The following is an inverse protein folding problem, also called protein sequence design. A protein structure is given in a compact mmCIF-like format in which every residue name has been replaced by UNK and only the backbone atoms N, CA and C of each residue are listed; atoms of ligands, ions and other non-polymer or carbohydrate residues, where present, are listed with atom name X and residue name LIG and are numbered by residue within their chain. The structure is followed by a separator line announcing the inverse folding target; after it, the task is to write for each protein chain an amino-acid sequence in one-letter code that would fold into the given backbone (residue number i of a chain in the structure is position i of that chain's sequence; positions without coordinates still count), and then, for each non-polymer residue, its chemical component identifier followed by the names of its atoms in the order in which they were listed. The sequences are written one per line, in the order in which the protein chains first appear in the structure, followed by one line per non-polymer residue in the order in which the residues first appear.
data_IF_843593009734
#
_entry.id   IF_843593009734
#
_cell.length_a   1.000
_cell.length_b   1.000
_cell.length_c   1.000
_cell.angle_alpha   90.00
_cell.angle_beta   90.00
_cell.angle_gamma   90.00
#
_symmetry.space_group_name_H-M   'P 1'
#
loop_
_entity.id
_entity.type
_entity.pdbx_description
1 polymer ?
#
# COMPACT_ATOMS: atom_id res chain seq x y z
N UNK A 1 22.26 -18.76 -16.15
CA UNK A 1 22.56 -19.79 -15.04
C UNK A 1 22.21 -19.11 -13.33
N UNK A 2 21.24 -19.49 -12.43
CA UNK A 2 20.94 -18.48 -11.35
C UNK A 2 22.23 -18.67 -10.46
N UNK A 3 22.82 -17.94 -9.98
CA UNK A 3 23.80 -17.93 -9.27
C UNK A 3 23.17 -17.95 -7.97
N UNK A 4 23.46 -19.39 -7.33
CA UNK A 4 23.28 -20.48 -6.13
C UNK A 4 23.97 -19.82 -5.08
N UNK A 5 23.77 -18.62 -4.58
CA UNK A 5 24.32 -18.02 -3.16
C UNK A 5 24.08 -18.89 -1.87
N UNK A 6 24.90 -19.90 -1.65
CA UNK A 6 25.18 -20.48 0.02
C UNK A 6 25.85 -19.56 0.92
N UNK A 7 24.79 -19.18 1.27
CA UNK A 7 25.18 -18.14 2.27
C UNK A 7 26.51 -18.55 2.82
N UNK A 8 27.92 -17.44 3.08
CA UNK A 8 28.94 -18.11 4.11
C UNK A 8 28.48 -18.22 4.91
N UNK A 9 27.65 -18.04 6.01
CA UNK A 9 27.10 -18.05 6.96
C UNK A 9 27.09 -19.95 7.63
N UNK A 10 26.45 -20.08 6.38
CA UNK A 10 25.99 -21.64 6.25
C UNK A 10 27.17 -22.44 6.24
N UNK A 11 27.93 -22.28 5.49
CA UNK A 11 29.49 -22.51 5.24
C UNK A 11 30.19 -22.48 6.40
N UNK A 12 30.26 -21.69 6.95
CA UNK A 12 30.90 -21.17 8.33
C UNK A 12 30.80 -22.24 9.43
N UNK A 13 29.27 -22.12 9.59
CA UNK A 13 28.53 -23.10 10.48
C UNK A 13 28.64 -24.62 10.10
N UNK A 14 28.47 -25.10 9.14
CA UNK A 14 28.94 -26.66 8.31
C UNK A 14 30.20 -26.89 8.89
N UNK A 15 31.37 -26.11 8.52
CA UNK A 15 32.39 -25.82 8.83
C UNK A 15 33.05 -26.25 10.03
N UNK A 16 32.16 -25.26 11.28
CA UNK A 16 32.69 -25.31 12.83
C UNK A 16 32.17 -26.76 13.09
N UNK A 17 30.68 -26.90 12.61
CA UNK A 17 30.26 -28.14 13.51
C UNK A 17 31.25 -29.49 13.02
N UNK A 18 31.67 -29.76 11.67
CA UNK A 18 32.68 -30.69 11.04
C UNK A 18 34.12 -30.27 12.00
N UNK A 19 34.75 -29.18 12.67
CA UNK A 19 35.46 -28.91 13.50
C UNK A 19 35.60 -29.77 14.95
N UNK A 20 34.19 -29.62 15.38
CA UNK A 20 33.37 -30.21 16.65
C UNK A 20 33.71 -31.62 16.77
N UNK A 21 33.10 -32.02 15.42
CA UNK A 21 33.17 -33.71 15.68
C UNK A 21 34.44 -34.08 15.01
N UNK A 22 35.44 -33.55 14.62
CA UNK A 22 36.70 -33.66 14.49
C UNK A 22 37.53 -34.01 16.07
N UNK A 23 37.36 -32.66 16.61
CA UNK A 23 37.84 -32.69 17.75
C UNK A 23 37.55 -33.94 18.97
N UNK A 24 36.22 -33.87 18.69
CA UNK A 24 35.56 -35.18 19.63
C UNK A 24 35.85 -36.50 19.34
N UNK A 25 36.28 -36.80 18.02
CA UNK A 25 36.80 -37.68 17.66
C UNK A 25 38.48 -37.99 18.23
N UNK A 26 39.11 -36.70 17.98
CA UNK A 26 40.41 -36.78 18.65
C UNK A 26 40.58 -37.17 20.05
N UNK A 27 39.14 -36.30 21.03
CA UNK A 27 39.52 -36.58 22.04
C UNK A 27 39.45 -37.55 22.72
N UNK A 28 38.44 -38.48 21.83
CA UNK A 28 37.91 -39.87 22.46
C UNK A 28 38.79 -41.29 22.17
N UNK A 29 39.57 -41.05 21.06
CA UNK A 29 40.83 -41.56 20.55
C UNK A 29 41.80 -41.43 21.83
N UNK A 30 41.95 -40.07 22.05
CA UNK A 30 43.43 -39.65 22.92
C UNK A 30 43.06 -41.02 24.55
N UNK A 31 41.98 -40.12 24.20
CA UNK A 31 40.63 -40.66 26.32
C UNK A 31 41.18 -42.27 26.34
N UNK A 32 40.98 -42.93 24.51
CA UNK A 32 41.21 -44.46 24.88
C UNK A 32 42.58 -45.04 24.71
N UNK A 33 43.75 -44.14 24.86
CA UNK A 33 44.67 -44.37 24.31
C UNK A 33 45.50 -44.50 25.94
N UNK A 34 44.90 -43.44 26.45
CA UNK A 34 45.34 -43.05 27.87
C UNK A 34 45.08 -43.85 28.92
N UNK A 35 43.83 -45.09 29.10
CA UNK A 35 43.13 -45.86 29.88
C UNK A 35 44.05 -47.18 29.29
N UNK A 36 44.77 -47.25 28.69
CA UNK A 36 45.44 -48.68 27.94
C UNK A 36 44.56 -49.79 27.91
N UNK A 37 43.01 -49.34 27.45
CA UNK A 37 42.88 -50.23 26.57
C UNK A 37 43.76 -50.60 25.46
N UNK A 38 43.62 -51.84 24.93
CA UNK A 38 43.89 -52.51 24.01
C UNK A 38 43.69 -51.79 22.67
N UNK A 39 43.90 -50.64 21.95
CA UNK A 39 44.10 -49.96 21.11
C UNK A 39 45.65 -50.42 20.96
N UNK A 40 46.30 -51.61 20.90
CA UNK A 40 47.31 -52.41 20.57
C UNK A 40 47.49 -53.04 19.13
N UNK A 41 46.26 -52.58 18.20
CA UNK A 41 45.82 -52.39 17.04
C UNK A 41 47.14 -51.75 16.34
N UNK A 42 47.41 -52.41 14.97
CA UNK A 42 48.10 -51.90 13.50
C UNK A 42 47.36 -50.76 13.50
N UNK A 43 48.04 -49.48 13.29
CA UNK A 43 47.58 -48.50 12.36
C UNK A 43 46.95 -46.86 13.58
N UNK A 44 47.50 -47.38 15.13
CA UNK A 44 46.62 -46.14 15.23
C UNK A 44 47.69 -44.97 14.86
N UNK A 45 48.55 -44.52 14.74
CA UNK A 45 49.63 -43.70 14.24
C UNK A 45 49.43 -43.08 13.40
N UNK A 46 48.68 -44.19 12.03
CA UNK A 46 47.97 -43.45 10.43
C UNK A 46 46.55 -43.16 10.83
N UNK A 47 45.77 -43.33 12.15
CA UNK A 47 44.44 -43.17 12.01
C UNK A 47 44.62 -41.25 12.94
N UNK A 48 45.97 -40.88 13.64
CA UNK A 48 46.07 -39.72 14.05
C UNK A 48 47.01 -39.18 12.78
N UNK A 49 47.57 -39.78 11.81
CA UNK A 49 47.62 -38.58 10.95
C UNK A 49 47.16 -38.41 10.15
N UNK A 50 46.14 -39.24 9.48
CA UNK A 50 44.26 -39.30 9.16
C UNK A 50 43.83 -37.95 9.84
N UNK A 51 43.55 -38.13 10.95
CA UNK A 51 42.94 -37.28 11.67
C UNK A 51 43.50 -35.38 11.69
N UNK A 52 45.02 -35.48 11.81
CA UNK A 52 45.84 -34.22 11.62
C UNK A 52 45.40 -34.15 9.84
N UNK A 53 45.40 -34.48 9.11
CA UNK A 53 45.18 -34.18 7.58
C UNK A 53 43.77 -33.73 7.20
N UNK A 54 42.50 -34.17 8.12
CA UNK A 54 41.52 -33.94 7.91
C UNK A 54 41.51 -32.55 8.92
N UNK A 55 41.98 -32.03 9.59
CA UNK A 55 42.08 -30.64 10.53
C UNK A 55 43.06 -29.84 8.86
N UNK A 56 43.93 -30.36 8.44
CA UNK A 56 44.36 -29.70 7.70
C UNK A 56 43.40 -29.43 6.36
N UNK A 57 42.94 -30.37 5.73
CA UNK A 57 41.97 -30.09 4.94
C UNK A 57 40.74 -29.04 5.07
N UNK A 58 40.45 -29.07 6.62
CA UNK A 58 39.23 -28.18 7.04
C UNK A 58 39.84 -26.96 6.83
N UNK A 59 41.19 -26.59 7.16
CA UNK A 59 42.14 -25.30 7.12
C UNK A 59 42.00 -25.00 5.94
N UNK A 60 42.75 -25.66 4.96
CA UNK A 60 42.66 -25.15 3.35
C UNK A 60 41.26 -25.01 2.93
N UNK A 61 40.16 -25.43 3.34
CA UNK A 61 38.90 -25.81 2.83
C UNK A 61 38.63 -23.76 3.29
N UNK A 62 38.29 -24.03 4.66
CA UNK A 62 38.32 -22.42 5.07
C UNK A 62 39.22 -20.90 4.03
N UNK A 63 40.11 -21.40 3.99
CA UNK A 63 41.07 -20.28 3.89
C UNK A 63 40.89 -20.15 2.13
N UNK A 64 40.33 -21.12 1.25
CA UNK A 64 40.15 -20.69 0.20
C UNK A 64 38.54 -20.35 -0.63
N UNK A 65 37.49 -20.71 1.03
CA UNK A 65 36.42 -20.20 0.60
C UNK A 65 36.66 -18.57 1.11
N UNK A 66 37.51 -18.11 2.09
CA UNK A 66 37.70 -16.73 2.42
C UNK A 66 38.35 -16.10 0.75
N UNK A 67 38.92 -16.29 -0.37
CA UNK A 67 39.55 -16.24 -1.60
C UNK A 67 38.46 -16.23 -2.49
N UNK A 68 37.68 -17.64 -2.72
CA UNK A 68 36.91 -17.68 -3.64
C UNK A 68 35.56 -18.04 -3.29
N UNK A 69 34.67 -17.70 -4.41
CA UNK A 69 33.23 -17.96 -4.24
C UNK A 69 33.07 -19.08 -4.16
N UNK A 70 31.94 -20.07 -3.45
CA UNK A 70 31.55 -20.84 -3.76
C UNK A 70 31.04 -21.37 -5.45
N UNK A 71 31.55 -22.28 -5.94
CA UNK A 71 31.00 -23.29 -7.19
C UNK A 71 30.55 -24.44 -6.91
N UNK A 72 29.76 -24.92 -7.97
CA UNK A 72 28.97 -26.45 -7.18
C UNK A 72 30.06 -27.70 -7.58
N UNK A 73 31.30 -27.64 -8.56
CA UNK A 73 32.43 -28.54 -8.17
C UNK A 73 32.48 -28.21 -7.04
N UNK A 74 32.90 -27.83 -6.49
CA UNK A 74 33.72 -27.52 -4.65
C UNK A 74 33.17 -28.00 -3.79
N UNK A 75 31.77 -28.12 -3.99
CA UNK A 75 31.09 -28.32 -2.53
C UNK A 75 30.94 -30.13 -3.12
N UNK A 76 30.91 -30.34 -4.31
CA UNK A 76 30.83 -32.06 -4.14
C UNK A 76 32.43 -32.69 -3.80
N UNK A 77 33.52 -31.82 -4.55
CA UNK A 77 34.40 -32.22 -4.15
C UNK A 77 35.11 -31.85 -2.51
N UNK A 78 34.03 -30.92 -1.69
CA UNK A 78 34.47 -30.75 -0.47
C UNK A 78 33.48 -32.43 0.22
N UNK A 79 32.76 -32.77 -0.05
CA UNK A 79 31.79 -33.75 0.28
C UNK A 79 32.29 -34.80 -0.31
N UNK A 80 33.00 -34.93 -1.12
CA UNK A 80 33.97 -36.52 -1.36
C UNK A 80 35.36 -36.32 -1.17
N UNK A 81 35.94 -35.08 -0.83
CA UNK A 81 36.69 -35.43 0.30
C UNK A 81 36.88 -36.05 1.82
N UNK A 82 35.26 -35.51 2.38
CA UNK A 82 34.79 -35.73 3.77
C UNK A 82 34.15 -37.14 3.79
N UNK A 83 33.61 -37.73 2.60
CA UNK A 83 33.60 -39.13 2.50
C UNK A 83 34.75 -39.92 2.73
N UNK A 84 35.83 -39.83 1.90
CA UNK A 84 36.87 -40.26 1.99
C UNK A 84 37.82 -40.58 3.01
N UNK A 85 37.46 -39.26 3.52
CA UNK A 85 38.68 -39.22 4.93
C UNK A 85 37.60 -39.87 6.55
N UNK A 86 36.62 -40.10 6.09
CA UNK A 86 35.51 -41.02 6.71
C UNK A 86 35.56 -42.55 6.50
N UNK A 87 35.94 -42.62 5.22
CA UNK A 87 36.14 -44.47 4.58
C UNK A 87 37.30 -44.54 5.62
N UNK A 88 38.34 -43.88 5.59
CA UNK A 88 40.32 -44.20 5.65
C UNK A 88 39.90 -44.43 7.49
N UNK A 89 38.86 -43.30 7.95
CA UNK A 89 39.05 -43.51 9.35
C UNK A 89 38.30 -44.97 10.07
N UNK A 90 37.27 -45.36 9.40
CA UNK A 90 35.89 -46.53 9.34
C UNK A 90 37.11 -47.93 9.07
N UNK A 91 38.11 -47.58 7.68
CA UNK A 91 38.95 -49.00 7.67
C UNK A 91 39.90 -49.00 9.11
N UNK A 92 40.96 -47.83 9.31
CA UNK A 92 41.40 -48.08 10.28
C UNK A 92 41.23 -48.38 11.81
N UNK A 93 39.93 -48.14 11.89
CA UNK A 93 39.34 -48.13 13.31
C UNK A 93 38.81 -49.89 13.09
N UNK A 94 39.00 -50.73 12.28
CA UNK A 94 38.26 -52.37 12.60
C UNK A 94 37.68 -52.33 11.22
N UNK A 95 37.35 -51.06 10.23
CA UNK A 95 36.33 -51.53 9.23
C UNK A 95 35.32 -51.18 8.74
N UNK A 96 34.33 -52.25 8.39
CA UNK A 96 32.71 -52.76 8.71
C UNK A 96 32.44 -52.71 9.72
N UNK A 97 32.95 -52.87 10.91
CA UNK A 97 32.80 -53.46 12.44
C UNK A 97 33.23 -52.07 13.03
N UNK A 98 33.54 -50.94 12.69
CA UNK A 98 33.93 -49.64 13.66
C UNK A 98 32.59 -49.00 13.83
N UNK A 99 32.73 -48.27 14.65
CA UNK A 99 31.65 -47.65 15.50
C UNK A 99 31.41 -46.54 15.34
N UNK A 100 32.86 -45.81 13.97
CA UNK A 100 32.90 -44.53 13.24
C UNK A 100 31.99 -44.56 12.00
N UNK A 101 31.19 -45.43 11.61
CA UNK A 101 30.87 -45.95 10.63
C UNK A 101 29.48 -44.55 10.68
N UNK A 102 28.74 -44.21 11.48
CA UNK A 102 27.90 -43.51 11.55
C UNK A 102 28.13 -41.59 10.99
N UNK A 103 29.48 -41.63 10.53
CA UNK A 103 30.01 -40.58 10.22
C UNK A 103 29.46 -40.27 8.95
N UNK A 104 29.24 -41.54 8.27
CA UNK A 104 29.15 -41.22 6.70
C UNK A 104 27.54 -40.55 6.82
N UNK A 105 26.58 -40.66 8.03
CA UNK A 105 25.26 -39.98 7.87
C UNK A 105 25.16 -38.91 8.05
N UNK A 106 26.31 -38.44 9.25
CA UNK A 106 26.86 -36.63 9.43
C UNK A 106 26.93 -35.78 7.91
N UNK A 107 27.95 -36.76 7.35
CA UNK A 107 28.43 -36.31 6.07
C UNK A 107 27.49 -36.36 5.24
N UNK A 108 26.38 -37.58 5.21
CA UNK A 108 25.22 -37.23 4.28
C UNK A 108 24.13 -35.82 4.79
N UNK A 109 24.25 -36.11 5.89
CA UNK A 109 23.33 -35.13 6.60
C UNK A 109 23.77 -33.81 6.25
N UNK A 110 25.23 -33.28 5.96
CA UNK A 110 25.81 -31.56 5.77
C UNK A 110 25.47 -31.19 4.67
N UNK A 111 25.35 -32.32 3.34
CA UNK A 111 24.92 -32.23 2.00
C UNK A 111 23.29 -31.67 2.20
N UNK A 112 23.14 -31.51 2.98
CA UNK A 112 21.04 -31.20 2.96
C UNK A 112 21.38 -29.45 2.90
N UNK A 113 22.00 -28.91 3.77
CA UNK A 113 22.38 -27.44 3.60
C UNK A 113 22.56 -26.66 2.60
N UNK A 114 23.64 -27.46 1.43
CA UNK A 114 23.84 -26.70 -0.10
C UNK A 114 22.28 -27.41 -0.42
N UNK A 115 22.14 -25.71 -1.04
CA UNK A 115 20.33 -25.62 -1.32
C UNK A 115 20.24 -26.54 -2.89
N UNK A 116 20.50 -27.75 -2.87
CA UNK A 116 20.57 -28.64 -4.01
C UNK A 116 19.59 -29.65 -3.62
N UNK A 117 18.37 -29.68 -4.11
CA UNK A 117 17.64 -31.08 -3.69
C UNK A 117 18.15 -32.84 -3.69
N UNK A 118 18.98 -32.29 -4.87
CA UNK A 118 20.16 -33.64 -4.78
C UNK A 118 20.88 -34.09 -3.87
N UNK A 119 21.26 -33.09 -3.03
CA UNK A 119 22.95 -33.19 -2.69
C UNK A 119 23.03 -33.93 -1.67
N UNK A 120 21.98 -34.93 -0.95
CA UNK A 120 21.71 -35.79 0.03
C UNK A 120 21.40 -37.46 -0.69
N UNK A 121 20.87 -37.42 -1.81
CA UNK A 121 20.97 -38.43 -2.48
C UNK A 121 22.62 -38.96 -3.11
N UNK A 122 23.17 -37.86 -4.00
CA UNK A 122 24.60 -37.97 -4.40
C UNK A 122 25.33 -38.80 -3.14
N UNK A 123 24.95 -37.46 -1.83
CA UNK A 123 26.45 -37.94 -0.98
C UNK A 123 25.91 -39.46 -0.85
N UNK A 124 25.02 -40.03 -0.50
CA UNK A 124 24.80 -41.48 -0.17
C UNK A 124 25.02 -42.40 -0.96
N UNK A 125 25.29 -42.09 -2.64
CA UNK A 125 25.61 -42.78 -3.61
C UNK A 125 27.37 -43.00 -3.56
N UNK A 126 27.54 -42.06 -3.15
CA UNK A 126 29.16 -42.06 -2.89
C UNK A 126 29.73 -42.48 -1.75
N UNK A 127 28.85 -42.74 -0.87
CA UNK A 127 28.91 -43.42 0.42
C UNK A 127 28.74 -44.93 0.29
N UNK A 128 28.00 -45.33 -0.13
CA UNK A 128 27.32 -46.77 -0.86
C UNK A 128 28.74 -47.26 -1.72
N UNK A 129 29.44 -46.64 -2.53
CA UNK A 129 30.53 -46.65 -3.23
C UNK A 129 31.65 -47.19 -2.32
N UNK A 130 31.95 -45.98 -1.81
CA UNK A 130 33.04 -46.20 -0.68
C UNK A 130 32.95 -47.43 0.70
N UNK A 131 31.41 -48.05 0.78
CA UNK A 131 31.23 -48.57 1.92
C UNK A 131 31.10 -50.05 1.22
N UNK A 132 31.37 -49.99 0.20
CA UNK A 132 31.48 -51.49 -1.09
C UNK A 132 33.05 -51.91 -0.92
N UNK A 133 33.70 -50.72 -0.93
CA UNK A 133 35.21 -50.70 -0.85
C UNK A 133 35.33 -51.42 0.34
N UNK A 134 35.15 -50.86 1.64
CA UNK A 134 35.40 -51.77 2.99
C UNK A 134 34.84 -52.86 3.17
N UNK A 135 33.73 -53.38 2.63
CA UNK A 135 32.90 -54.70 2.64
C UNK A 135 34.10 -55.83 1.77
N UNK A 136 34.43 -55.33 0.58
CA UNK A 136 35.42 -56.17 -0.56
C UNK A 136 37.15 -56.15 0.39
N UNK A 137 37.15 -55.10 1.50
CA UNK A 137 38.31 -55.22 1.69
C UNK A 137 38.49 -56.49 3.04
N UNK A 138 37.68 -56.31 3.51
CA UNK A 138 37.01 -57.13 4.50
C UNK A 138 36.80 -58.39 4.23
N UNK A 139 35.98 -58.58 3.42
CA UNK A 139 36.09 -60.16 2.33
C UNK A 139 37.05 -60.70 2.54
N UNK A 140 38.57 -59.77 1.83
CA UNK A 140 40.01 -60.43 1.84
C UNK A 140 40.36 -60.66 3.01
N UNK A 141 40.20 -60.29 4.08
CA UNK A 141 40.53 -60.51 5.66
C UNK A 141 39.99 -61.76 6.17
N UNK A 142 39.21 -62.57 5.33
CA UNK A 142 38.71 -64.06 5.97
C UNK A 142 37.30 -63.58 6.85
N UNK A 143 36.43 -62.08 6.67
CA UNK A 143 35.44 -61.91 7.40
C UNK A 143 34.26 -62.79 6.55
N UNK A 144 32.84 -63.89 7.42
CA UNK A 144 32.30 -64.40 6.68
C UNK A 144 31.66 -63.95 6.02
N UNK A 145 31.03 -64.00 4.99
CA UNK A 145 30.03 -62.84 3.67
C UNK A 145 28.96 -62.92 4.29
N UNK A 146 28.38 -63.86 5.03
CA UNK A 146 27.10 -63.07 5.42
C UNK A 146 26.97 -62.16 6.90
N UNK A 147 27.81 -62.09 7.46
CA UNK A 147 27.87 -61.40 8.57
C UNK A 147 28.44 -59.34 7.65
N UNK A 148 29.47 -59.97 6.43
CA UNK A 148 29.64 -58.62 5.53
C UNK A 148 28.21 -57.96 5.15
N UNK A 149 27.47 -58.89 4.53
CA UNK A 149 26.29 -59.01 3.41
C UNK A 149 24.84 -57.58 4.89
N UNK A 150 24.94 -58.37 5.97
CA UNK A 150 24.10 -57.93 6.89
C UNK A 150 24.50 -56.49 7.33
N UNK A 151 25.86 -56.25 7.30
CA UNK A 151 26.58 -54.85 7.93
C UNK A 151 26.28 -53.90 6.34
N UNK A 152 26.56 -54.39 5.82
CA UNK A 152 26.69 -54.05 4.07
C UNK A 152 24.86 -53.46 4.08
N UNK A 153 23.56 -54.16 4.27
CA UNK A 153 22.46 -53.78 3.76
C UNK A 153 22.31 -52.53 4.95
N UNK A 154 22.54 -52.72 5.92
CA UNK A 154 21.97 -52.05 7.14
C UNK A 154 22.57 -50.68 7.09
N UNK A 155 24.03 -50.39 6.70
CA UNK A 155 24.40 -49.18 6.50
C UNK A 155 24.21 -48.97 5.51
N UNK A 156 23.78 -49.25 4.60
CA UNK A 156 23.13 -48.87 3.05
C UNK A 156 21.45 -48.29 3.51
N UNK A 157 20.72 -49.17 3.73
CA UNK A 157 19.67 -48.54 4.46
C UNK A 157 19.44 -47.19 5.52
N UNK A 158 20.46 -47.39 6.56
CA UNK A 158 20.68 -45.85 7.02
C UNK A 158 21.15 -45.10 6.27
N UNK A 159 22.16 -44.69 5.17
CA UNK A 159 21.99 -43.85 4.30
C UNK A 159 21.32 -43.27 3.74
N UNK A 160 20.41 -44.39 2.67
CA UNK A 160 19.61 -43.83 1.69
C UNK A 160 18.29 -43.10 2.72
N UNK A 161 18.32 -43.96 3.57
CA UNK A 161 17.36 -43.13 4.75
C UNK A 161 17.20 -41.94 5.22
N UNK A 162 19.06 -41.48 5.32
CA UNK A 162 19.51 -40.29 5.99
C UNK A 162 19.05 -39.19 4.78
N UNK A 163 19.74 -39.87 3.33
CA UNK A 163 19.57 -39.14 2.29
C UNK A 163 17.88 -38.63 1.77
N UNK A 164 17.01 -39.09 2.04
CA UNK A 164 15.66 -39.50 1.99
C UNK A 164 14.83 -38.32 2.79
N UNK A 165 15.59 -38.65 4.18
CA UNK A 165 14.79 -37.39 5.24
C UNK A 165 15.43 -36.16 4.63
N UNK A 166 16.51 -36.19 4.59
CA UNK A 166 17.33 -34.86 4.11
C UNK A 166 16.96 -34.20 2.88
N UNK A 167 16.56 -35.19 2.04
CA UNK A 167 15.91 -34.18 0.90
C UNK A 167 14.61 -33.84 0.74
N UNK A 168 14.10 -34.59 2.06
CA UNK A 168 12.80 -33.76 2.41
C UNK A 168 12.60 -32.96 2.59
N UNK A 169 13.38 -32.81 3.97
CA UNK A 169 13.42 -31.83 4.64
C UNK A 169 14.22 -30.34 4.11
N UNK A 170 15.35 -30.95 3.54
CA UNK A 170 15.70 -29.81 2.23
C UNK A 170 14.64 -29.14 1.46
N UNK A 171 13.61 -30.05 0.48
CA UNK A 171 12.95 -29.59 -0.38
C UNK A 171 11.93 -29.18 0.47
N UNK A 172 11.15 -29.19 1.73
CA UNK A 172 10.29 -28.59 2.41
C UNK A 172 10.68 -27.05 3.03
N UNK A 173 11.94 -27.14 3.69
CA UNK A 173 12.83 -25.37 3.82
C UNK A 173 13.30 -24.88 2.66
N UNK A 174 13.17 -25.54 1.91
CA UNK A 174 13.25 -24.44 0.15
C UNK A 174 11.80 -23.93 0.14
N UNK A 175 10.80 -25.00 -0.29
CA UNK A 175 9.57 -24.21 -0.26
C UNK A 175 8.83 -23.43 0.37
N UNK A 176 8.99 -23.68 2.09
CA UNK A 176 8.57 -22.76 2.98
C UNK A 176 8.85 -21.11 2.82
N UNK A 177 10.62 -21.02 2.57
CA UNK A 177 11.35 -20.20 2.02
C UNK A 177 10.93 -19.70 1.20
N UNK A 178 10.25 -19.92 -0.11
CA UNK A 178 10.33 -19.48 -1.42
C UNK A 178 8.25 -18.96 -0.65
N UNK A 179 7.74 -19.30 -0.66
CA UNK A 179 6.41 -19.19 0.10
C UNK A 179 6.37 -17.95 0.75
N UNK A 180 7.01 -17.63 1.56
CA UNK A 180 7.65 -16.44 2.89
C UNK A 180 7.65 -15.30 1.45
N UNK A 181 8.85 -15.81 1.11
CA UNK A 181 9.25 -14.41 -0.17
C UNK A 181 8.21 -14.14 -1.27
N UNK A 182 7.82 -14.88 -1.56
CA UNK A 182 6.27 -15.12 -2.45
C UNK A 182 5.07 -14.09 -1.88
N UNK A 183 4.70 -14.16 -0.48
CA UNK A 183 4.14 -13.47 -0.16
C UNK A 183 4.52 -12.21 0.38
N UNK A 184 5.32 -11.86 0.33
CA UNK A 184 5.95 -10.86 0.81
C UNK A 184 5.80 -10.05 -0.28
N UNK A 185 6.13 -10.45 -1.69
CA UNK A 185 6.36 -9.91 -3.27
C UNK A 185 5.32 -9.61 -3.67
N UNK A 186 4.18 -10.22 -3.66
CA UNK A 186 2.63 -10.56 -3.59
C UNK A 186 2.04 -8.99 -2.41
N UNK A 187 2.50 -8.81 -1.33
CA UNK A 187 2.01 -7.93 -0.46
C UNK A 187 2.57 -6.75 -0.96
N UNK A 188 4.35 -6.85 -1.27
CA UNK A 188 4.55 -4.96 -1.62
C UNK A 188 3.81 -4.88 -3.20
N UNK A 189 4.11 -5.95 -4.19
CA UNK A 189 3.39 -5.68 -5.47
C UNK A 189 1.66 -5.06 -4.91
N UNK A 190 0.61 -5.88 -4.63
CA UNK A 190 -0.61 -5.20 -4.30
C UNK A 190 -0.81 -3.90 -3.80
N UNK A 191 0.43 -3.70 -2.44
CA UNK A 191 0.71 -1.84 -2.06
C UNK A 191 0.92 -1.16 -3.12
N UNK A 192 1.84 -1.30 -4.30
CA UNK A 192 2.14 -0.89 -4.91
C UNK A 192 1.76 -0.60 -6.36
N UNK A 193 0.05 -1.36 -6.45
CA UNK A 193 -0.30 -1.00 -7.35
C UNK A 193 -1.83 -0.55 -6.86
N UNK A 194 -1.92 -0.30 -5.73
CA UNK A 194 -3.12 0.79 -5.31
C UNK A 194 -2.80 2.14 -6.06
N UNK A 195 -3.91 2.54 -6.61
CA UNK A 195 -3.84 3.97 -7.00
C UNK A 195 -3.75 5.25 -5.92
N UNK A 196 -3.96 4.60 -4.63
CA UNK A 196 -4.40 5.76 -3.47
C UNK A 196 -2.75 5.80 -3.13
N UNK A 197 -2.31 6.90 -2.07
CA UNK A 197 -1.61 6.33 -1.32
C UNK A 197 -2.09 6.37 0.15
N UNK A 198 -0.67 5.15 0.25
CA UNK A 198 -1.01 4.32 2.03
C UNK A 198 -0.07 4.89 2.58
N UNK A 199 -0.24 5.08 4.11
CA UNK A 199 1.09 5.39 4.89
C UNK A 199 0.51 4.72 6.04
N UNK A 200 1.16 4.25 6.81
CA UNK A 200 1.23 3.47 7.45
C UNK A 200 2.13 3.76 8.76
N UNK A 201 1.47 3.79 10.37
CA UNK A 201 2.25 4.64 11.28
C UNK A 201 2.56 3.67 12.51
N UNK A 202 3.28 3.59 13.56
CA UNK A 202 2.89 3.08 14.84
C UNK A 202 2.32 3.67 15.54
N UNK A 203 2.04 3.42 16.86
CA UNK A 203 1.08 3.67 17.81
C UNK A 203 1.91 5.44 18.56
N UNK A 204 2.68 5.74 18.23
CA UNK A 204 3.13 6.82 18.25
C UNK A 204 3.25 7.61 17.06
N UNK A 205 3.05 7.43 16.13
CA UNK A 205 2.91 8.31 14.91
C UNK A 205 4.12 8.63 13.93
N UNK A 206 5.29 7.67 14.50
CA UNK A 206 6.34 7.62 13.24
C UNK A 206 5.95 6.53 12.02
N UNK A 207 6.45 7.11 10.93
CA UNK A 207 5.45 5.94 9.60
C UNK A 207 6.64 4.88 9.41
N UNK A 208 6.17 3.91 9.51
CA UNK A 208 6.65 2.54 9.00
C UNK A 208 6.65 2.27 8.12
N UNK A 209 5.96 3.13 6.88
CA UNK A 209 5.68 2.24 5.31
C UNK A 209 4.73 3.78 4.77
N UNK A 210 5.35 3.64 3.68
CA UNK A 210 4.42 4.55 2.39
C UNK A 210 4.53 3.98 0.83
N UNK A 211 3.36 3.68 0.76
CA UNK A 211 3.30 3.23 -0.95
C UNK A 211 4.06 3.97 -2.12
N UNK A 212 4.50 3.45 -3.42
CA UNK A 212 4.65 4.49 -4.07
C UNK A 212 3.74 5.50 -4.71
N UNK A 213 2.25 5.21 -4.83
CA UNK A 213 1.24 6.52 -4.88
C UNK A 213 1.14 7.65 -4.19
N UNK A 214 1.50 7.02 -2.96
CA UNK A 214 1.53 7.98 -1.78
C UNK A 214 2.79 8.95 -2.05
N UNK A 215 4.22 8.41 -2.17
CA UNK A 215 5.04 9.31 -2.62
C UNK A 215 4.75 10.63 -3.79
N UNK A 216 4.15 9.91 -4.67
CA UNK A 216 3.67 10.11 -5.84
C UNK A 216 3.01 11.75 -5.97
N UNK A 217 1.91 11.59 -4.94
CA UNK A 217 0.70 12.33 -4.47
C UNK A 217 1.34 13.45 -3.62
N UNK A 218 2.12 13.44 -2.65
CA UNK A 218 2.65 14.37 -1.99
C UNK A 218 3.81 14.62 -2.29
N UNK A 219 4.86 13.99 -3.45
CA UNK A 219 6.20 14.71 -3.88
C UNK A 219 6.35 16.10 -3.91
N UNK A 220 5.44 16.28 -3.87
CA UNK A 220 5.57 18.44 -3.85
C UNK A 220 5.03 19.26 -3.17
N UNK A 221 4.65 18.91 -2.25
CA UNK A 221 3.91 18.91 -0.78
C UNK A 221 4.81 18.88 0.70
N UNK A 222 4.72 17.29 0.92
CA UNK A 222 5.28 16.95 2.47
C UNK A 222 6.53 15.70 1.45
N UNK A 223 7.11 15.96 1.84
CA UNK A 223 8.43 15.05 2.03
C UNK A 223 8.17 13.72 3.50
N UNK A 224 7.40 13.02 2.87
CA UNK A 224 7.06 12.15 3.62
C UNK A 224 8.53 10.06 3.34
N UNK A 225 8.90 9.78 4.16
CA UNK A 225 9.86 8.66 4.26
C UNK A 225 9.78 7.89 5.78
N UNK A 226 9.87 6.13 5.43
CA UNK A 226 9.62 5.54 6.83
C UNK A 226 10.98 6.33 8.22
N UNK A 227 10.45 5.99 9.25
CA UNK A 227 11.16 6.87 10.11
C UNK A 227 10.98 8.09 10.64
N UNK A 228 10.21 9.16 9.63
CA UNK A 228 9.71 10.24 10.18
C UNK A 228 8.42 10.45 11.07
N UNK A 229 7.94 11.36 11.48
CA UNK A 229 7.20 11.11 12.66
C UNK A 229 5.60 12.16 11.85
N UNK A 230 4.78 11.43 11.73
CA UNK A 230 3.42 11.82 10.75
C UNK A 230 2.90 12.87 11.39
N UNK A 231 2.70 13.43 13.00
CA UNK A 231 2.57 14.25 13.79
C UNK A 231 3.20 15.81 13.19
N UNK A 232 4.53 15.81 13.16
CA UNK A 232 5.06 16.98 13.11
C UNK A 232 4.99 17.72 11.31
N UNK A 233 5.22 16.66 10.51
CA UNK A 233 5.12 16.67 9.12
C UNK A 233 3.65 17.17 8.40
N UNK A 234 2.81 16.31 9.22
CA UNK A 234 0.80 16.44 8.32
C UNK A 234 0.09 16.29 9.51
N UNK A 235 -0.05 17.59 10.90
CA UNK A 235 -0.62 17.86 12.22
C UNK A 235 -1.83 17.37 11.80
N UNK A 236 -3.47 17.82 10.64
CA UNK A 236 -4.02 17.82 10.46
C UNK A 236 -4.77 16.32 10.64
N UNK A 237 -4.22 15.43 9.59
CA UNK A 237 -4.09 13.86 9.07
C UNK A 237 -4.26 13.04 10.27
N UNK A 238 -2.78 13.52 11.31
CA UNK A 238 -2.47 12.96 12.44
C UNK A 238 -3.67 13.10 13.15
N UNK A 239 -4.91 14.24 13.71
CA UNK A 239 -5.56 14.19 14.40
C UNK A 239 -6.87 13.47 14.19
N UNK A 240 -6.91 13.14 12.95
CA UNK A 240 -7.90 11.99 12.42
C UNK A 240 -7.81 10.44 13.13
N UNK A 241 -6.64 10.31 13.62
CA UNK A 241 -6.95 8.96 14.38
C UNK A 241 -7.72 9.17 15.37
N UNK A 242 -7.87 10.37 16.02
CA UNK A 242 -9.01 10.37 17.11
C UNK A 242 -10.14 10.00 17.23
N UNK A 243 -10.50 10.25 16.18
CA UNK A 243 -11.95 9.81 15.23
C UNK A 243 -12.26 8.09 14.72
N UNK A 244 -10.90 7.78 14.58
CA UNK A 244 -11.43 6.24 14.70
C UNK A 244 -11.40 5.54 16.13
N UNK A 245 -10.93 6.08 17.01
CA UNK A 245 -11.03 5.62 17.96
C UNK A 245 -12.29 5.36 18.96
N UNK A 246 -13.27 6.68 18.68
CA UNK A 246 -14.90 6.71 18.59
C UNK A 246 -15.66 5.93 17.59
N UNK A 247 -15.52 5.63 16.94
CA UNK A 247 -16.49 5.14 15.92
C UNK A 247 -16.20 4.09 15.01
N UNK A 248 -16.75 2.93 14.71
CA UNK A 248 -16.91 1.82 14.22
C UNK A 248 -16.55 1.90 12.23
N UNK A 249 -16.36 3.35 11.49
CA UNK A 249 -16.08 3.83 10.61
C UNK A 249 -15.12 5.02 10.10
N UNK A 250 -14.75 4.45 9.12
CA UNK A 250 -13.65 5.64 8.70
C UNK A 250 -14.00 6.46 7.47
N UNK A 251 -14.40 7.53 8.62
CA UNK A 251 -15.15 8.52 7.81
C UNK A 251 -13.75 9.02 6.71
N UNK A 252 -14.56 9.62 5.62
CA UNK A 252 -13.68 10.26 4.27
C UNK A 252 -13.93 11.21 4.94
N UNK A 253 -12.62 12.31 5.26
CA UNK A 253 -12.42 13.74 5.11
C UNK A 253 -11.68 14.22 3.71
N UNK A 254 -12.42 15.53 3.11
CA UNK A 254 -11.09 16.45 2.28
C UNK A 254 -10.27 16.91 2.64
N UNK A 255 -9.42 16.89 2.36
CA UNK A 255 -8.20 18.19 2.87
C UNK A 255 -7.80 18.99 1.67
N UNK A 256 -7.41 19.74 1.28
CA UNK A 256 -6.88 20.58 0.31
C UNK A 256 -5.17 20.73 0.97
N UNK A 257 -4.45 20.47 0.19
CA UNK A 257 -2.72 20.40 -0.14
C UNK A 257 -2.56 21.39 -0.83
N UNK A 258 -1.79 22.35 -0.63
CA UNK A 258 -1.52 22.93 -1.02
C UNK A 258 0.38 22.53 -1.65
N UNK A 259 0.33 22.85 -3.25
CA UNK A 259 1.57 22.37 -3.77
C UNK A 259 2.55 23.68 -3.31
N UNK A 260 4.34 23.00 -3.92
CA UNK A 260 5.09 24.44 -3.88
C UNK A 260 4.88 25.27 -4.86
N UNK A 261 4.04 24.76 -6.16
CA UNK A 261 4.36 25.75 -7.18
C UNK A 261 2.82 27.09 -6.50
N UNK A 262 2.41 26.76 -5.77
CA UNK A 262 1.10 27.59 -4.98
C UNK A 262 -0.05 27.29 -6.09
N UNK A 263 -0.38 25.61 -6.59
CA UNK A 263 -1.32 25.15 -6.41
C UNK A 263 -1.96 24.25 -5.95
N UNK A 264 -3.42 23.70 -5.74
CA UNK A 264 -4.07 23.43 -4.79
C UNK A 264 -4.53 22.00 -5.06
N UNK A 265 -4.59 20.91 -4.52
CA UNK A 265 -4.78 19.73 -4.67
C UNK A 265 -5.93 19.29 -4.16
N UNK A 266 -6.62 18.53 -3.99
CA UNK A 266 -8.07 18.26 -3.12
C UNK A 266 -7.37 16.49 -3.20
N UNK A 267 -7.10 16.12 -1.58
CA UNK A 267 -7.08 14.95 -1.31
C UNK A 267 -8.08 14.23 -0.47
N UNK A 268 -8.54 13.20 -0.68
CA UNK A 268 -9.80 12.42 0.11
C UNK A 268 -9.28 11.69 0.71
N UNK A 269 -9.37 11.60 2.19
CA UNK A 269 -8.48 11.15 2.81
C UNK A 269 -9.27 10.31 4.30
N UNK A 270 -8.66 8.96 4.46
CA UNK A 270 -9.48 8.03 5.19
C UNK A 270 -8.60 7.27 6.19
N UNK A 271 -8.83 7.35 7.68
CA UNK A 271 -8.07 7.17 8.81
C UNK A 271 -8.81 5.51 9.50
N UNK A 272 -7.55 4.51 9.47
CA UNK A 272 -7.80 3.43 10.57
C UNK A 272 -7.14 2.87 10.85
N UNK A 273 -7.50 2.05 12.04
CA UNK A 273 -6.53 1.82 12.94
C UNK A 273 -6.15 0.52 12.74
N UNK A 274 -4.85 -0.05 12.66
CA UNK A 274 -4.44 -1.42 12.80
C UNK A 274 -4.18 -2.03 14.08
N UNK A 275 -5.13 -2.96 14.33
CA UNK A 275 -5.78 -4.25 15.34
C UNK A 275 -5.44 -5.43 15.24
N UNK A 276 -4.71 -6.41 15.90
CA UNK A 276 -4.41 -7.38 15.78
C UNK A 276 -6.31 -8.45 15.83
N UNK A 277 -6.92 -7.37 16.95
CA UNK A 277 -8.21 -8.06 17.47
C UNK A 277 -9.07 -6.83 17.89
N UNK A 278 -10.36 -6.48 17.92
CA UNK A 278 -10.81 -5.32 18.16
C UNK A 278 -10.91 -4.95 19.61
N UNK A 279 -10.80 -6.11 20.89
CA UNK A 279 -10.72 -5.32 21.73
C UNK A 279 -8.79 -4.77 22.74
N UNK A 280 -8.17 -5.38 21.77
CA UNK A 280 -5.94 -4.60 21.93
C UNK A 280 -6.78 -3.16 21.60
N UNK A 281 -5.48 -2.48 22.52
CA UNK A 281 -4.90 -1.44 21.74
C UNK A 281 -4.31 -1.40 20.54
N UNK A 282 -4.14 -0.50 19.40
CA UNK A 282 -4.27 -0.23 18.07
C UNK A 282 -2.50 -0.53 17.80
N UNK A 283 -2.38 -1.63 17.21
CA UNK A 283 -0.46 -1.39 16.61
C UNK A 283 0.32 -0.25 15.69
N UNK A 284 -0.81 0.56 15.73
CA UNK A 284 -0.54 1.55 14.83
C UNK A 284 -1.93 2.08 13.92
N UNK A 285 -1.90 3.06 13.35
CA UNK A 285 -2.69 3.57 12.36
C UNK A 285 -2.58 3.50 10.94
N UNK A 286 -3.56 3.72 9.95
CA UNK A 286 -3.08 3.60 8.39
C UNK A 286 -4.20 4.80 7.69
N UNK A 287 -3.07 5.70 7.38
CA UNK A 287 -3.61 6.83 6.04
C UNK A 287 -4.43 6.72 4.71
N UNK A 288 -5.75 6.38 4.52
CA UNK A 288 -5.67 6.47 2.88
C UNK A 288 -5.93 7.69 2.25
N UNK A 289 -4.84 7.95 1.05
CA UNK A 289 -5.71 9.05 0.64
C UNK A 289 -5.66 8.81 -1.05
N UNK A 290 -6.79 9.62 -1.70
CA UNK A 290 -6.64 9.53 -3.07
C UNK A 290 -6.55 11.32 -3.63
N UNK A 291 -6.39 11.57 -4.63
CA UNK A 291 -6.47 12.76 -5.21
C UNK A 291 -7.79 12.52 -6.06
N UNK A 292 -8.71 13.55 -5.61
CA UNK A 292 -9.94 13.98 -6.51
C UNK A 292 -10.30 14.87 -7.38
N UNK A 293 -9.11 15.61 -7.30
CA UNK A 293 -8.98 16.92 -7.68
C UNK A 293 -9.82 16.78 -9.10
N UNK A 294 -9.44 15.57 -9.87
CA UNK A 294 -9.94 15.57 -11.88
C UNK A 294 -11.39 14.94 -11.11
N UNK A 295 -11.99 13.92 -10.02
CA UNK A 295 -13.24 13.90 -9.77
C UNK A 295 -14.11 15.54 -10.01
N UNK A 296 -13.52 16.26 -9.20
CA UNK A 296 -13.73 17.42 -9.09
C UNK A 296 -13.93 18.74 -9.81
N UNK A 297 -13.09 18.57 -11.11
CA UNK A 297 -13.11 19.01 -12.07
C UNK A 297 -14.38 18.44 -13.14
N UNK A 298 -14.57 17.30 -13.17
CA UNK A 298 -15.57 16.30 -13.79
C UNK A 298 -16.61 16.95 -13.16
N UNK A 299 -16.99 16.70 -12.01
CA UNK A 299 -18.36 17.23 -11.35
C UNK A 299 -18.69 18.70 -11.60
N UNK A 300 -17.32 19.90 -11.61
CA UNK A 300 -17.71 21.55 -12.13
C UNK A 300 -17.87 21.48 -13.39
N UNK A 301 -17.55 20.53 -14.20
CA UNK A 301 -17.43 20.53 -15.71
C UNK A 301 -19.21 19.80 -16.16
N UNK A 302 -19.74 19.26 -15.64
CA UNK A 302 -21.18 18.75 -15.29
C UNK A 302 -22.13 19.39 -15.17
N UNK A 303 -21.82 20.26 -14.32
CA UNK A 303 -22.80 21.20 -13.35
C UNK A 303 -22.15 22.42 -14.30
N UNK A 304 -21.82 22.62 -14.71
CA UNK A 304 -21.69 23.77 -15.91
C UNK A 304 -22.49 23.55 -17.29
N UNK A 305 -22.28 22.48 -17.90
CA UNK A 305 -22.63 21.69 -18.82
C UNK A 305 -24.91 21.31 -18.55
N UNK A 306 -25.23 21.16 -16.96
CA UNK A 306 -26.28 21.38 -17.05
C UNK A 306 -27.01 22.51 -16.85
N UNK A 307 -26.29 23.44 -16.10
CA UNK A 307 -26.37 24.78 -16.52
C UNK A 307 -26.93 25.32 -17.90
N UNK A 308 -25.71 24.88 -18.72
CA UNK A 308 -26.17 26.03 -20.43
C UNK A 308 -27.38 25.27 -20.66
N UNK A 309 -27.63 23.47 -20.30
CA UNK A 309 -28.65 22.94 -20.67
C UNK A 309 -29.99 23.79 -20.63
N UNK A 310 -29.72 23.81 -19.42
CA UNK A 310 -31.28 24.61 -18.67
C UNK A 310 -31.40 26.01 -19.20
N UNK A 311 -30.28 26.77 -19.30
CA UNK A 311 -30.13 28.55 -19.84
C UNK A 311 -30.57 27.71 -21.44
N UNK A 312 -30.59 26.94 -22.22
CA UNK A 312 -30.89 27.07 -23.37
C UNK A 312 -32.52 26.12 -23.35
N UNK A 313 -32.89 25.60 -22.60
CA UNK A 313 -34.39 25.11 -22.27
C UNK A 313 -35.18 26.38 -22.37
N UNK A 314 -34.81 27.58 -21.05
CA UNK A 314 -35.04 28.49 -21.02
C UNK A 314 -35.21 29.87 -22.25
N UNK A 315 -33.47 29.64 -22.40
CA UNK A 315 -33.64 30.99 -24.05
C UNK A 315 -35.13 30.38 -24.74
N UNK A 316 -35.46 29.55 -25.35
CA UNK A 316 -36.41 29.08 -26.33
C UNK A 316 -37.81 29.49 -25.61
N UNK A 317 -38.18 29.34 -24.10
CA UNK A 317 -39.53 29.79 -23.54
C UNK A 317 -39.09 31.46 -23.27
N UNK A 318 -37.84 32.27 -23.15
CA UNK A 318 -38.30 33.45 -23.60
C UNK A 318 -37.83 34.15 -24.81
N UNK A 319 -37.40 33.82 -25.62
CA UNK A 319 -38.24 34.00 -27.00
C UNK A 319 -39.89 33.97 -26.97
N UNK A 320 -40.37 33.11 -26.77
CA UNK A 320 -41.81 33.01 -26.62
C UNK A 320 -42.28 34.66 -25.91
N UNK A 321 -42.07 34.67 -24.78
CA UNK A 321 -41.99 35.60 -23.52
C UNK A 321 -41.94 36.95 -23.97
N UNK A 322 -40.66 37.33 -24.34
CA UNK A 322 -39.90 38.51 -25.13
C UNK A 322 -40.97 39.01 -26.34
N UNK A 323 -41.86 37.84 -27.43
CA UNK A 323 -42.35 38.10 -28.19
C UNK A 323 -43.63 38.88 -27.86
N UNK A 324 -44.45 38.47 -27.13
CA UNK A 324 -45.34 39.14 -26.44
C UNK A 324 -45.67 40.70 -26.13
N UNK A 325 -44.81 40.92 -25.13
CA UNK A 325 -44.86 42.50 -25.06
C UNK A 325 -44.46 43.44 -25.84
N UNK A 326 -43.10 43.07 -27.19
CA UNK A 326 -42.98 43.67 -28.17
C UNK A 326 -43.77 43.21 -29.45
N UNK A 327 -44.70 42.16 -29.63
CA UNK A 327 -46.11 42.42 -30.09
C UNK A 327 -47.05 43.32 -29.38
N UNK A 328 -47.54 43.80 -28.66
CA UNK A 328 -47.94 44.25 -27.47
C UNK A 328 -47.94 46.00 -27.96
N UNK A 329 -46.72 46.11 -27.89
CA UNK A 329 -46.16 47.63 -27.67
C UNK A 329 -46.39 48.05 -29.57
N UNK A 330 -45.79 47.26 -30.19
CA UNK A 330 -45.92 47.09 -31.98
C UNK A 330 -47.45 47.37 -32.22
N UNK A 331 -48.39 46.94 -31.71
CA UNK A 331 -49.98 47.23 -32.23
C UNK A 331 -50.26 48.49 -31.33
N UNK A 332 -49.87 48.55 -30.04
CA UNK A 332 -50.21 49.82 -29.33
C UNK A 332 -49.45 51.22 -30.27
N UNK A 333 -48.22 51.11 -30.59
CA UNK A 333 -47.44 51.90 -31.22
C UNK A 333 -47.99 52.38 -32.64
N UNK A 334 -48.35 51.31 -33.50
CA UNK A 334 -49.13 51.38 -34.75
C UNK A 334 -50.67 52.03 -34.68
N UNK A 335 -51.32 51.56 -33.44
CA UNK A 335 -52.51 52.96 -33.31
C UNK A 335 -52.49 53.95 -32.99
N UNK A 336 -51.10 54.34 -32.20
CA UNK A 336 -50.38 55.84 -31.96
C UNK A 336 -50.14 56.15 -33.36
N UNK A 337 -49.69 55.92 -34.52
CA UNK A 337 -49.00 56.03 -35.61
C UNK A 337 -50.44 56.78 -36.43
N UNK A 338 -51.44 56.05 -36.27
CA UNK A 338 -52.91 56.12 -37.35
C UNK A 338 -53.44 56.98 -36.61
N UNK A 339 -53.71 57.78 -35.47
CA UNK A 339 -54.16 58.89 -34.87
C UNK A 339 -53.19 60.14 -34.64
N UNK A 340 -53.73 61.27 -35.27
CA UNK A 340 -53.21 62.65 -35.20
C UNK A 340 -52.93 63.27 -34.29
N UNK A 341 -53.01 62.68 -33.28
CA UNK A 341 -53.36 63.61 -31.44
C UNK A 341 -53.05 63.28 -30.17
N UNK A 342 -52.96 63.82 -29.26
CA UNK A 342 -52.82 63.34 -28.11
C UNK A 342 -53.93 63.01 -27.34
N UNK A 343 -55.15 62.24 -27.54
CA UNK A 343 -56.21 61.87 -26.97
C UNK A 343 -56.27 61.33 -25.60
N UNK A 344 -57.01 60.96 -24.82
CA UNK A 344 -57.01 60.06 -23.29
C UNK A 344 -56.55 58.63 -23.85
N UNK A 345 -57.24 58.23 -25.34
CA UNK A 345 -56.96 56.49 -25.68
C UNK A 345 -55.08 57.11 -26.14
N UNK A 346 -54.38 57.73 -26.67
CA UNK A 346 -53.59 57.45 -26.90
C UNK A 346 -52.62 57.77 -25.29
N UNK A 347 -52.94 58.11 -24.61
CA UNK A 347 -52.08 58.05 -23.38
C UNK A 347 -52.32 56.87 -23.04
N UNK A 348 -53.59 56.17 -23.03
CA UNK A 348 -53.21 54.78 -22.62
C UNK A 348 -52.18 53.96 -23.24
N UNK A 349 -52.77 53.90 -24.39
CA UNK A 349 -51.33 53.33 -25.66
C UNK A 349 -49.70 53.50 -24.94
N UNK A 350 -49.50 54.72 -24.78
CA UNK A 350 -48.33 55.23 -24.09
C UNK A 350 -47.82 54.31 -22.75
N UNK A 351 -49.24 54.23 -22.00
CA UNK A 351 -48.99 53.74 -20.87
C UNK A 351 -48.71 52.29 -20.92
N UNK A 352 -49.42 51.60 -21.98
CA UNK A 352 -49.14 50.36 -22.68
C UNK A 352 -47.72 49.91 -22.70
N UNK A 353 -47.42 50.32 -24.00
CA UNK A 353 -46.19 50.62 -24.38
C UNK A 353 -44.67 50.56 -22.92
N UNK A 354 -45.05 51.59 -21.81
CA UNK A 354 -44.01 51.57 -20.50
C UNK A 354 -43.76 50.68 -20.35
N UNK A 355 -45.45 49.66 -19.81
CA UNK A 355 -45.47 48.84 -18.58
C UNK A 355 -44.74 47.87 -19.84
N UNK A 356 -45.22 47.16 -21.07
CA UNK A 356 -44.20 45.89 -21.77
C UNK A 356 -42.76 46.58 -21.94
N UNK A 357 -42.33 47.48 -21.87
CA UNK A 357 -40.89 47.80 -21.89
C UNK A 357 -40.46 47.91 -20.76
N UNK A 358 -40.49 48.01 -19.36
CA UNK A 358 -40.18 47.65 -17.95
C UNK A 358 -40.63 46.13 -17.78
N UNK A 359 -41.47 45.50 -18.17
CA UNK A 359 -41.44 44.14 -18.32
C UNK A 359 -40.48 43.19 -19.23
N UNK A 360 -39.91 43.76 -20.20
CA UNK A 360 -39.14 43.24 -21.24
C UNK A 360 -37.85 43.73 -19.93
N UNK A 361 -37.51 44.02 -19.72
CA UNK A 361 -36.09 44.69 -19.05
C UNK A 361 -36.04 44.22 -17.83
N UNK A 362 -36.97 43.70 -17.02
CA UNK A 362 -37.01 42.74 -15.70
C UNK A 362 -37.00 41.16 -16.10
N UNK A 363 -37.70 40.26 -17.30
CA UNK A 363 -37.38 39.01 -17.84
C UNK A 363 -35.64 39.21 -18.36
N UNK A 364 -34.92 40.44 -18.86
CA UNK A 364 -33.67 39.85 -19.38
C UNK A 364 -32.87 40.13 -18.24
N UNK A 365 -33.14 41.08 -17.47
CA UNK A 365 -32.30 41.13 -16.20
C UNK A 365 -32.15 39.56 -15.32
N UNK A 366 -33.47 39.23 -15.28
CA UNK A 366 -33.60 37.67 -14.48
C UNK A 366 -32.57 36.99 -15.43
N UNK A 367 -32.88 36.87 -16.18
CA UNK A 367 -32.32 35.91 -17.50
C UNK A 367 -30.27 36.36 -17.34
N UNK A 368 -30.10 37.17 -17.28
CA UNK A 368 -28.56 37.40 -17.62
C UNK A 368 -27.77 37.42 -15.37
N UNK A 369 -28.70 37.28 -14.88
CA UNK A 369 -28.56 36.71 -13.41
C UNK A 369 -28.21 35.56 -13.45
N UNK A 370 -29.12 34.74 -13.90
CA UNK A 370 -29.08 33.27 -14.16
C UNK A 370 -27.70 32.56 -14.85
N UNK A 371 -27.51 33.41 -16.00
CA UNK A 371 -26.71 33.20 -16.85
C UNK A 371 -25.50 33.82 -16.78
N UNK A 372 -24.80 34.36 -15.11
CA UNK A 372 -23.74 34.78 -15.14
C UNK A 372 -22.73 33.49 -14.46
N UNK A 373 -21.95 33.44 -14.41
CA UNK A 373 -20.68 32.76 -14.07
C UNK A 373 -21.07 32.93 -12.46
N UNK A 374 -20.61 32.02 -11.14
CA UNK A 374 -20.77 31.99 -10.09
C UNK A 374 -19.22 33.05 -9.74
N UNK A 375 -19.92 34.34 -9.21
CA UNK A 375 -18.47 34.96 -8.89
C UNK A 375 -18.85 34.58 -7.12
N UNK A 376 -18.24 33.67 -6.99
CA UNK A 376 -18.02 33.06 -5.40
C UNK A 376 -16.66 33.15 -5.05
N UNK A 377 -16.33 34.41 -5.19
CA UNK A 377 -15.28 35.10 -4.63
C UNK A 377 -15.05 36.52 -4.00
N UNK A 378 -16.33 36.88 -3.60
CA UNK A 378 -16.75 38.25 -3.11
C UNK A 378 -17.43 37.77 -1.75
N UNK A 379 -16.84 36.96 -1.25
CA UNK A 379 -17.65 36.71 0.13
C UNK A 379 -17.84 38.37 0.81
N UNK A 380 -18.79 38.75 1.02
CA UNK A 380 -18.82 40.23 1.48
C UNK A 380 -20.13 39.53 2.92
N UNK A 381 -19.31 40.33 4.17
CA UNK A 381 -20.57 39.66 5.03
C UNK A 381 -21.90 40.63 4.86
N UNK A 382 -23.05 39.84 4.89
CA UNK A 382 -24.24 40.57 4.61
C UNK A 382 -24.93 40.95 6.00
N UNK A 383 -25.47 41.86 6.42
CA UNK A 383 -26.14 41.68 7.53
C UNK A 383 -28.10 41.64 7.11
N UNK A 384 -28.32 40.39 7.23
CA UNK A 384 -29.59 40.41 6.84
C UNK A 384 -30.74 41.50 7.12
N UNK A 385 -30.48 41.86 8.40
CA UNK A 385 -31.53 42.78 8.97
C UNK A 385 -31.32 44.21 8.25
N UNK A 386 -30.05 44.70 8.14
CA UNK A 386 -30.30 45.88 7.09
C UNK A 386 -30.30 45.80 5.37
N UNK A 387 -30.41 44.63 5.24
CA UNK A 387 -30.80 44.20 3.88
C UNK A 387 -32.48 44.27 3.10
N UNK A 388 -32.75 43.27 5.06
CA UNK A 388 -34.77 43.68 4.67
C UNK A 388 -34.74 45.10 5.06
N UNK A 389 -34.59 45.33 5.88
CA UNK A 389 -35.30 47.03 6.22
C UNK A 389 -34.56 48.04 5.27
N UNK A 390 -33.63 47.85 4.41
CA UNK A 390 -33.53 48.85 2.92
C UNK A 390 -34.69 48.18 2.41
N UNK A 391 -35.00 46.96 2.05
CA UNK A 391 -36.07 46.84 0.75
C UNK A 391 -37.10 47.17 1.36
N UNK A 392 -37.55 47.34 2.58
CA UNK A 392 -38.47 47.65 3.26
C UNK A 392 -39.26 49.30 3.34
N UNK A 393 -38.05 49.60 3.05
CA UNK A 393 -38.08 51.23 3.12
C UNK A 393 -37.91 51.51 1.23
N UNK A 394 -37.41 51.08 0.71
CA UNK A 394 -38.05 51.01 -1.34
C UNK A 394 -39.36 50.80 -1.59
N UNK A 395 -40.55 49.58 -0.62
CA UNK A 395 -41.03 49.08 -1.05
C UNK A 395 -42.20 50.18 -0.46
N UNK A 396 -42.37 50.77 0.89
CA UNK A 396 -42.90 51.69 1.21
C UNK A 396 -42.61 53.03 0.48
N UNK A 397 -41.95 53.05 -0.20
CA UNK A 397 -41.87 54.65 -1.60
C UNK A 397 -43.00 54.48 -2.22
N UNK A 398 -43.18 53.33 -2.81
CA UNK A 398 -43.81 52.82 -3.81
C UNK A 398 -45.44 52.70 -3.86
N UNK A 399 -46.28 54.06 -4.60
CA UNK A 399 -47.35 54.23 -4.48
C UNK A 399 -48.47 53.65 -5.18
N UNK A 400 -48.19 52.56 -5.59
CA UNK A 400 -49.04 51.83 -6.57
C UNK A 400 -49.37 49.76 -5.40
N UNK A 401 -48.74 50.06 -4.27
CA UNK A 401 -49.10 48.25 -3.66
C UNK A 401 -50.55 48.73 -3.45
N UNK A 402 -51.04 47.09 -2.73
CA UNK A 402 -52.18 47.42 -1.85
C UNK A 402 -51.69 47.76 -0.44
N UNK A 403 -53.01 47.84 0.19
CA UNK A 403 -52.53 48.63 1.47
C UNK A 403 -52.20 47.24 2.66
N UNK A 404 -51.34 47.12 3.10
CA UNK A 404 -51.30 45.99 3.72
C UNK A 404 -50.68 46.13 5.27
N UNK A 405 -50.40 44.99 6.05
CA UNK A 405 -49.97 45.39 7.59
C UNK A 405 -48.19 44.94 7.22
N UNK A 406 -47.55 45.81 6.79
CA UNK A 406 -46.04 44.88 7.17
C UNK A 406 -45.91 44.83 8.78
N UNK A 407 -45.50 43.80 9.78
CA UNK A 407 -44.95 43.17 10.46
C UNK A 407 -43.34 42.69 10.21
N UNK A 408 -42.92 43.65 11.10
CA UNK A 408 -41.39 42.81 11.27
C UNK A 408 -41.08 42.27 12.48
N UNK A 409 -39.83 40.71 12.73
CA UNK A 409 -40.02 40.75 13.88
C UNK A 409 -38.20 39.84 13.88
N UNK A 410 -36.86 40.36 13.80
CA UNK A 410 -35.66 40.03 13.76
C UNK A 410 -35.33 39.25 15.01
N UNK A 411 -34.28 38.08 14.67
CA UNK A 411 -33.67 36.94 15.65
C UNK A 411 -32.52 36.48 14.91
N UNK A 412 -31.65 37.73 14.26
CA UNK A 412 -30.61 37.42 13.27
C UNK A 412 -29.45 37.85 14.69
N UNK A 413 -28.34 37.01 14.47
CA UNK A 413 -27.48 37.37 15.71
C UNK A 413 -25.83 37.16 14.67
N UNK A 414 -26.15 36.62 13.48
CA UNK A 414 -24.55 36.10 12.74
C UNK A 414 -25.16 37.03 11.68
N UNK A 415 -23.70 37.22 11.14
CA UNK A 415 -23.92 38.42 9.29
C UNK A 415 -23.87 37.02 8.51
N UNK A 416 -24.31 37.01 7.18
CA UNK A 416 -24.40 35.73 6.62
C UNK A 416 -23.04 36.20 5.36
N UNK A 417 -22.29 34.72 5.24
CA UNK A 417 -21.55 34.56 4.05
C UNK A 417 -22.28 34.54 2.39
N UNK A 418 -23.25 35.90 2.47
CA UNK A 418 -23.50 36.07 1.01
C UNK A 418 -23.49 37.98 0.39
N UNK A 419 -23.02 37.85 -0.67
CA UNK A 419 -22.90 39.01 -1.44
C UNK A 419 -24.52 39.92 -1.03
N UNK A 420 -24.38 41.15 -0.99
CA UNK A 420 -25.53 41.75 0.17
C UNK A 420 -26.73 41.92 -1.39
N UNK A 421 -26.18 42.38 -2.62
CA UNK A 421 -27.10 42.60 -3.77
C UNK A 421 -28.09 41.96 -4.27
N UNK A 422 -27.22 40.26 -4.37
CA UNK A 422 -28.39 38.61 -4.65
C UNK A 422 -29.37 38.62 -3.39
N UNK A 423 -29.29 39.36 -2.18
CA UNK A 423 -29.56 38.57 -0.83
C UNK A 423 -31.10 40.08 -0.89
N UNK A 424 -30.37 40.96 -1.18
CA UNK A 424 -31.73 42.32 -1.45
C UNK A 424 -32.49 42.20 -2.62
N UNK A 425 -32.02 41.73 -3.51
CA UNK A 425 -32.80 41.04 -5.04
C UNK A 425 -34.14 39.98 -4.66
N UNK A 426 -33.27 38.73 -3.40
CA UNK A 426 -34.24 38.05 -3.55
C UNK A 426 -35.35 38.35 -2.34
N UNK A 427 -35.09 38.81 -1.27
CA UNK A 427 -36.13 39.75 -0.46
C UNK A 427 -36.53 40.90 -0.81
N UNK A 428 -36.58 41.35 -2.22
CA UNK A 428 -37.38 42.41 -2.96
C UNK A 428 -38.38 41.94 -3.74
N UNK A 429 -37.84 40.33 -4.02
CA UNK A 429 -38.54 39.54 -4.91
C UNK A 429 -40.10 38.69 -4.51
N UNK A 430 -39.33 38.13 -3.23
CA UNK A 430 -40.37 37.70 -2.00
C UNK A 430 -41.49 38.51 -1.68
N UNK A 431 -41.11 40.07 -1.55
CA UNK A 431 -42.06 40.54 -0.79
C UNK A 431 -43.04 41.31 -2.05
N UNK A 432 -42.57 41.50 -3.16
CA UNK A 432 -43.00 41.43 -4.23
C UNK A 432 -44.35 40.80 -4.64
N UNK A 433 -43.86 39.53 -4.41
CA UNK A 433 -44.71 38.31 -4.33
C UNK A 433 -46.00 38.20 -3.13
N UNK A 434 -45.56 38.93 -2.52
CA UNK A 434 -46.63 38.86 -1.34
C UNK A 434 -47.66 39.66 -1.34
N UNK A 435 -46.92 40.65 -2.04
CA UNK A 435 -48.17 42.07 -2.36
C UNK A 435 -49.14 41.48 -3.32
N UNK A 436 -48.46 40.79 -4.51
CA UNK A 436 -49.43 40.65 -5.99
C UNK A 436 -50.11 39.23 -5.23
N UNK A 437 -49.87 38.45 -4.27
CA UNK A 437 -51.05 37.46 -3.43
C UNK A 437 -51.65 38.04 -3.16
N UNK A 438 -52.16 39.12 -2.11
CA UNK A 438 -52.87 39.64 -1.86
C UNK A 438 -54.29 40.13 -2.08
N UNK A 439 -54.13 40.24 -3.95
CA UNK A 439 -55.42 40.23 -4.69
C UNK A 439 -55.57 41.77 -4.93
N UNK A 440 -56.45 42.22 -5.39
CA UNK A 440 -56.54 43.76 -5.96
C UNK A 440 -57.58 44.53 -4.96
#
# INVERSE_FOLDING_TARGET
MASYEITPRLFYALTAGRLVVLVVVLVSALFLKGIGTAWQAQGVEEFFLLLAFAFFVTIVAILWFKKRRLTLPFIYAYVMTDLILVTGAVYLTGGTESHLSFLYMLVIFSSCFFEYQYGPSVSAGFATVAYIFLTTMDAQKGIPLRSLAFVFFTNMAAFWLTALLGSILARRLLTSRKEVDRLRAIQDTVLDSLSSGLILTDPSGEVIFINRAGKEVLRDAIAISPGHRLQGLWPEVWQMRYEVDGTRGAKREEVQLQLKDGSKRSLGISCFSLTSSPEKAPLGYGFIFQDITPFKEQERRLQRMDRLAALGEMAAGLAHELRNPLASMSGAAQFLAKRGGMDRASKRLLEIIEKEASRLNSIAESFLLYARPDRSNNQEDADPVSVIEDVLALVERKKDLPSATIETRFEAKERLQVPEGPLKQVVLNLVMNAFESLGP
#
